data_IF_420835706777
#
_entry.id   IF_420835706777
#
_cell.length_a   1.000
_cell.length_b   1.000
_cell.length_c   1.000
_cell.angle_alpha   90.00
_cell.angle_beta   90.00
_cell.angle_gamma   90.00
#
_symmetry.space_group_name_H-M   'P 1'
#
loop_
_entity.id
_entity.type
_entity.pdbx_description
1 polymer ?
#
# COMPACT_ATOMS: atom_id res chain seq x y z
N UNK A 1 -1.50 -21.44 -15.52
CA UNK A 1 -0.23 -20.17 -16.17
C UNK A 1 0.81 -20.29 -15.87
N UNK A 2 2.17 -20.43 -16.37
CA UNK A 2 3.70 -20.47 -15.95
C UNK A 2 3.84 -19.19 -15.06
N UNK A 3 3.96 -19.14 -13.57
CA UNK A 3 4.50 -18.65 -13.11
C UNK A 3 5.89 -19.00 -13.11
N UNK A 4 6.96 -18.05 -12.88
CA UNK A 4 7.97 -17.96 -13.09
C UNK A 4 8.85 -18.07 -11.55
N UNK A 5 9.70 -18.94 -10.81
CA UNK A 5 10.21 -18.10 -9.71
C UNK A 5 11.61 -17.84 -10.15
N UNK A 6 12.31 -16.57 -9.50
CA UNK A 6 13.74 -16.21 -9.60
C UNK A 6 13.98 -16.10 -8.14
N UNK A 7 15.52 -16.49 -8.00
CA UNK A 7 15.93 -16.36 -6.95
C UNK A 7 17.11 -14.81 -7.32
N UNK A 8 17.20 -13.84 -6.66
CA UNK A 8 18.22 -12.21 -6.68
C UNK A 8 19.15 -12.47 -5.53
N UNK A 9 20.65 -12.47 -5.40
CA UNK A 9 21.49 -11.89 -4.41
C UNK A 9 21.26 -10.50 -4.54
N UNK A 10 21.36 -9.79 -3.42
CA UNK A 10 21.45 -8.37 -2.59
C UNK A 10 22.46 -7.71 -3.89
N UNK A 11 21.86 -6.45 -4.67
CA UNK A 11 22.11 -5.72 -5.58
C UNK A 11 22.19 -6.33 -6.70
N UNK A 12 21.76 -7.73 -7.02
CA UNK A 12 21.26 -7.84 -8.00
C UNK A 12 19.80 -7.29 -9.00
N UNK A 13 19.83 -7.46 -10.25
CA UNK A 13 18.60 -6.25 -10.90
C UNK A 13 17.71 -7.55 -11.60
N UNK A 14 16.34 -7.30 -11.36
CA UNK A 14 15.42 -8.11 -12.12
C UNK A 14 15.53 -7.60 -13.94
N UNK A 15 15.28 -8.03 -14.82
CA UNK A 15 15.70 -8.14 -16.53
C UNK A 15 15.16 -6.72 -16.62
N UNK A 16 15.01 -6.02 -17.07
CA UNK A 16 14.83 -4.58 -17.60
C UNK A 16 13.59 -5.07 -18.39
N UNK A 17 11.96 -5.27 -18.76
CA UNK A 17 11.79 -5.08 -20.14
C UNK A 17 10.20 -3.72 -19.88
N UNK A 18 10.51 -3.30 -21.09
CA UNK A 18 9.37 -2.36 -21.43
C UNK A 18 8.69 -2.75 -22.79
N UNK A 19 7.23 -2.20 -22.16
CA UNK A 19 6.48 -1.87 -20.88
C UNK A 19 6.72 -3.37 -20.02
N UNK A 20 6.50 -3.17 -18.33
CA UNK A 20 7.00 -4.30 -17.95
C UNK A 20 6.49 -6.17 -18.42
N UNK A 21 6.88 -6.44 -18.34
CA UNK A 21 6.49 -7.74 -19.01
C UNK A 21 5.94 -8.96 -18.14
N UNK A 22 6.11 -8.58 -16.84
CA UNK A 22 5.27 -9.40 -15.93
C UNK A 22 4.97 -8.72 -14.67
N UNK A 23 4.22 -9.09 -14.12
CA UNK A 23 3.37 -9.06 -12.65
C UNK A 23 4.42 -9.33 -11.72
N UNK A 24 5.39 -9.02 -10.63
CA UNK A 24 5.90 -9.61 -10.13
C UNK A 24 4.99 -9.52 -8.09
N UNK A 25 5.91 -10.80 -7.75
CA UNK A 25 5.39 -10.62 -6.48
C UNK A 25 6.49 -11.26 -5.41
N UNK A 26 6.46 -10.50 -4.26
CA UNK A 26 7.85 -11.09 -3.69
C UNK A 26 7.62 -12.13 -2.64
N UNK A 27 7.88 -13.14 -2.78
CA UNK A 27 7.95 -14.35 -1.60
C UNK A 27 8.47 -14.30 -0.31
N UNK A 28 10.25 -13.81 -0.74
CA UNK A 28 10.91 -13.14 0.61
C UNK A 28 12.17 -12.34 0.01
N UNK A 29 12.68 -11.47 1.43
CA UNK A 29 13.24 -10.34 1.01
C UNK A 29 13.06 -9.07 0.36
N UNK A 30 13.29 -8.12 0.02
CA UNK A 30 12.86 -6.68 -0.54
C UNK A 30 13.48 -6.51 -1.51
N UNK A 31 12.76 -5.76 -2.79
CA UNK A 31 13.20 -5.15 -3.90
C UNK A 31 13.62 -3.67 -3.64
N UNK A 32 14.03 -2.67 -4.01
CA UNK A 32 14.21 -1.50 -4.54
C UNK A 32 13.58 -0.81 -5.65
N UNK A 33 12.36 -0.74 -6.01
CA UNK A 33 11.85 -0.15 -7.30
C UNK A 33 12.15 1.26 -8.11
N UNK A 34 11.93 1.63 -9.02
CA UNK A 34 11.83 2.86 -10.01
C UNK A 34 11.27 2.58 -10.64
N UNK A 35 10.27 2.69 -10.82
CA UNK A 35 9.61 3.42 -12.65
C UNK A 35 9.42 5.17 -12.95
N UNK A 36 9.35 4.74 -14.66
CA UNK A 36 8.64 6.06 -14.69
C UNK A 36 7.35 5.85 -15.94
N UNK A 37 6.66 6.77 -15.35
CA UNK A 37 5.42 6.33 -15.97
C UNK A 37 5.45 7.76 -17.31
N UNK A 38 4.19 7.11 -17.71
CA UNK A 38 3.30 8.12 -19.10
C UNK A 38 3.26 9.96 -18.86
N UNK A 39 3.78 10.44 -19.35
CA UNK A 39 3.89 12.01 -18.51
C UNK A 39 5.30 11.81 -17.87
N UNK A 40 5.86 11.47 -18.11
CA UNK A 40 7.20 11.63 -17.51
C UNK A 40 7.68 11.30 -15.87
N UNK A 41 6.65 11.63 -14.94
CA UNK A 41 6.84 11.34 -13.57
C UNK A 41 7.46 9.81 -13.29
N UNK A 42 7.97 9.98 -12.40
CA UNK A 42 9.24 9.07 -11.80
C UNK A 42 8.52 8.24 -10.36
N UNK A 43 8.59 7.57 -10.02
CA UNK A 43 8.32 6.75 -8.49
C UNK A 43 9.37 5.81 -8.53
N UNK A 44 9.92 5.97 -6.72
CA UNK A 44 10.91 5.13 -6.49
C UNK A 44 9.89 4.65 -4.72
N UNK A 45 10.04 3.32 -4.88
CA UNK A 45 9.68 2.57 -3.41
C UNK A 45 9.84 1.40 -3.32
N UNK A 46 10.16 1.11 -2.42
CA UNK A 46 10.20 -0.78 -2.13
C UNK A 46 9.15 -1.24 -1.34
N UNK A 47 9.75 -2.96 -2.15
CA UNK A 47 8.45 -3.80 -1.80
C UNK A 47 9.34 -5.32 -1.16
N UNK A 48 8.14 -5.35 0.00
CA UNK A 48 8.35 -6.72 0.60
C UNK A 48 7.78 -8.05 0.44
N UNK A 49 8.23 -8.97 1.05
CA UNK A 49 7.24 -10.33 0.85
C UNK A 49 5.40 -9.91 0.76
N UNK A 50 4.70 -10.57 -0.11
CA UNK A 50 3.44 -10.35 -0.39
C UNK A 50 3.53 -9.29 -1.01
N UNK A 51 3.98 -8.11 -1.61
CA UNK A 51 3.61 -6.84 -2.40
C UNK A 51 4.22 -7.25 -3.73
N UNK A 52 3.49 -6.40 -4.40
CA UNK A 52 3.20 -6.82 -5.82
C UNK A 52 4.33 -5.63 -6.60
N UNK A 53 5.07 -6.43 -7.84
CA UNK A 53 5.40 -4.96 -8.53
C UNK A 53 5.05 -4.91 -9.96
N UNK A 54 5.67 -3.93 -10.60
CA UNK A 54 5.00 -3.62 -12.07
C UNK A 54 3.19 -3.68 -12.16
N UNK A 55 2.52 -3.34 -11.24
CA UNK A 55 1.43 -3.40 -11.22
C UNK A 55 0.56 -2.23 -11.68
N UNK A 56 1.27 -1.11 -11.88
CA UNK A 56 0.70 0.07 -12.46
C UNK A 56 0.49 -0.02 -13.94
N UNK A 57 1.06 -0.95 -14.77
CA UNK A 57 0.69 -1.44 -16.10
C UNK A 57 -0.54 -2.14 -16.32
N UNK A 58 -0.85 -3.09 -15.16
CA UNK A 58 -1.95 -3.82 -15.26
C UNK A 58 -3.37 -3.57 -14.55
N UNK A 59 -2.73 -2.14 -13.41
CA UNK A 59 -4.08 -1.56 -13.10
C UNK A 59 -4.38 -0.51 -14.26
N UNK A 60 -3.92 -0.08 -15.38
CA UNK A 60 -4.26 0.77 -16.19
C UNK A 60 -3.43 1.87 -16.84
N UNK A 61 -2.27 1.70 -15.95
CA UNK A 61 -1.31 3.05 -16.24
C UNK A 61 -0.14 2.43 -17.32
N UNK A 62 0.44 2.89 -17.98
CA UNK A 62 1.28 2.88 -18.44
C UNK A 62 2.72 3.36 -17.90
N UNK A 63 3.71 2.44 -18.15
CA UNK A 63 4.95 2.27 -17.56
C UNK A 63 5.75 2.92 -19.10
N UNK A 64 6.65 3.52 -18.31
CA UNK A 64 8.04 4.15 -19.89
C UNK A 64 9.37 3.61 -19.05
N UNK A 65 9.73 3.61 -17.88
CA UNK A 65 10.63 2.90 -17.71
C UNK A 65 10.59 1.71 -16.36
N UNK A 66 11.49 1.10 -15.76
CA UNK A 66 11.02 -0.08 -14.74
C UNK A 66 12.09 -0.69 -14.51
N UNK A 67 12.80 -0.43 -12.87
CA UNK A 67 13.58 -0.97 -12.54
C UNK A 67 13.93 -1.46 -11.02
N UNK A 68 14.44 -2.86 -11.24
CA UNK A 68 13.77 -3.15 -9.50
C UNK A 68 15.53 -4.10 -9.60
N UNK A 69 15.96 -3.78 -7.87
CA UNK A 69 17.09 -4.42 -7.61
C UNK A 69 16.54 -4.93 -6.07
N UNK A 70 16.94 -5.92 -6.02
CA UNK A 70 17.23 -6.48 -4.78
C UNK A 70 18.16 -5.91 -4.10
N UNK A 71 17.42 -5.51 -2.62
CA UNK A 71 18.22 -4.97 -1.91
C UNK A 71 18.79 -6.00 -0.47
N UNK A 72 18.06 -7.32 -0.47
CA UNK A 72 18.69 -7.97 0.23
C UNK A 72 18.52 -9.52 -0.60
N UNK A 73 19.19 -10.86 -0.18
CA UNK A 73 18.45 -11.86 -0.87
C UNK A 73 17.13 -12.36 -1.05
N UNK A 74 16.96 -12.66 -2.48
CA UNK A 74 15.22 -11.93 -2.54
C UNK A 74 14.65 -13.29 -3.49
N UNK A 75 13.53 -14.17 -3.25
CA UNK A 75 12.73 -14.87 -3.58
C UNK A 75 11.67 -14.36 -4.46
N UNK A 76 11.34 -14.40 -5.40
CA UNK A 76 10.20 -13.97 -6.46
C UNK A 76 9.32 -14.70 -6.83
N UNK A 77 7.99 -14.62 -7.35
CA UNK A 77 8.11 -15.05 -8.41
C UNK A 77 7.21 -14.14 -9.86
N UNK A 78 7.30 -14.48 -10.68
CA UNK A 78 6.92 -13.36 -12.16
C UNK A 78 5.78 -14.31 -12.67
N UNK A 79 4.09 -13.84 -12.82
CA UNK A 79 3.42 -14.04 -13.97
C UNK A 79 3.69 -12.47 -15.22
N UNK A 80 3.42 -13.49 -16.61
CA UNK A 80 3.66 -13.18 -17.56
C UNK A 80 2.23 -12.23 -18.12
N UNK A 81 2.75 -11.27 -18.50
CA UNK A 81 1.86 -9.86 -18.75
C UNK A 81 0.49 -10.41 -19.72
N UNK A 82 0.32 -11.50 -20.32
CA UNK A 82 -0.88 -11.87 -21.04
C UNK A 82 -1.49 -12.51 -20.87
N UNK A 83 -1.24 -13.57 -19.39
CA UNK A 83 -1.88 -14.24 -18.32
C UNK A 83 -2.41 -13.49 -17.56
N UNK A 84 -1.56 -12.36 -16.81
CA UNK A 84 -2.14 -11.23 -16.07
C UNK A 84 -3.75 -10.50 -16.75
N UNK A 85 -3.05 -10.15 -17.92
CA UNK A 85 -4.40 -9.76 -18.88
C UNK A 85 -5.31 -10.49 -18.73
N UNK A 86 -5.12 -11.80 -18.86
CA UNK A 86 -6.31 -12.75 -19.22
C UNK A 86 -7.29 -12.98 -17.55
N UNK A 87 -6.39 -13.35 -16.46
CA UNK A 87 -6.55 -13.10 -15.10
C UNK A 87 -7.65 -11.74 -14.86
N UNK A 88 -7.00 -11.04 -15.01
CA UNK A 88 -8.09 -9.57 -15.17
C UNK A 88 -9.02 -9.41 -15.40
N UNK A 89 -9.06 -9.79 -17.21
CA UNK A 89 -10.31 -10.40 -18.24
C UNK A 89 -11.59 -11.14 -17.49
N UNK A 90 -11.07 -11.81 -17.06
CA UNK A 90 -11.68 -12.82 -16.42
C UNK A 90 -12.16 -12.88 -15.30
N UNK A 91 -11.39 -12.14 -13.69
CA UNK A 91 -11.70 -11.60 -12.83
C UNK A 91 -11.74 -10.12 -12.69
N UNK A 92 -12.71 -9.14 -13.04
CA UNK A 92 -12.09 -7.66 -13.07
C UNK A 92 -11.88 -7.17 -11.53
N UNK A 93 -11.97 -8.15 -10.66
CA UNK A 93 -12.07 -7.70 -9.30
C UNK A 93 -10.19 -7.38 -8.88
N UNK A 94 -9.57 -8.03 -9.87
CA UNK A 94 -8.33 -8.04 -9.28
C UNK A 94 -7.68 -7.07 -9.95
N UNK A 95 -8.14 -6.31 -11.39
CA UNK A 95 -7.65 -4.77 -11.84
C UNK A 95 -8.03 -3.52 -10.90
N UNK A 96 -9.07 -3.53 -10.15
CA UNK A 96 -9.12 -2.57 -9.17
C UNK A 96 -8.40 -2.57 -7.91
N UNK A 97 -7.94 -4.05 -7.42
CA UNK A 97 -7.06 -4.10 -6.65
C UNK A 97 -5.45 -3.91 -7.10
N UNK A 98 -5.33 -3.83 -8.25
CA UNK A 98 -3.95 -3.57 -8.78
C UNK A 98 -3.99 -2.07 -8.70
N UNK A 99 -4.84 -1.72 -9.31
CA UNK A 99 -5.06 0.02 -9.26
C UNK A 99 -4.91 0.62 -8.25
N UNK A 100 -5.49 0.03 -6.95
CA UNK A 100 -5.58 0.42 -5.48
C UNK A 100 -4.00 0.61 -5.23
N UNK A 101 -2.99 -0.49 -5.32
CA UNK A 101 -1.79 -0.43 -5.06
C UNK A 101 -0.83 0.74 -5.85
N UNK A 102 -1.67 0.30 -7.29
CA UNK A 102 -0.60 1.64 -7.90
C UNK A 102 -1.32 3.18 -7.29
N UNK A 103 -2.69 3.84 -7.17
CA UNK A 103 -2.62 4.77 -6.75
C UNK A 103 -2.20 4.63 -4.91
N UNK A 104 -2.32 3.75 -4.09
CA UNK A 104 -1.82 3.71 -3.17
C UNK A 104 -0.14 4.26 -2.74
N UNK A 105 0.64 3.30 -3.92
CA UNK A 105 1.82 3.87 -4.36
C UNK A 105 1.81 5.37 -4.98
N UNK A 106 1.49 5.84 -5.65
CA UNK A 106 1.21 7.17 -6.02
C UNK A 106 1.39 8.19 -5.13
N UNK A 107 0.22 8.29 -3.90
CA UNK A 107 -0.22 9.05 -2.98
C UNK A 107 0.97 9.14 -2.02
N UNK A 108 2.00 7.71 -1.83
CA UNK A 108 2.82 7.75 -0.87
C UNK A 108 4.16 8.46 -1.69
N UNK A 109 4.08 8.17 -2.66
CA UNK A 109 6.00 8.21 -3.21
C UNK A 109 5.87 9.32 -4.32
N UNK A 110 5.20 9.57 -5.14
CA UNK A 110 4.83 10.69 -6.39
C UNK A 110 5.58 11.83 -6.72
N UNK A 111 5.40 12.49 -5.26
CA UNK A 111 6.00 13.67 -4.91
C UNK A 111 7.45 13.79 -3.79
N UNK A 112 7.64 13.13 -3.09
CA UNK A 112 8.57 13.09 -2.47
C UNK A 112 10.14 12.83 -2.51
N UNK A 113 10.34 11.98 -3.07
CA UNK A 113 11.49 11.60 -3.46
C UNK A 113 12.51 11.33 -1.93
N UNK A 114 11.72 10.90 -1.18
CA UNK A 114 12.19 10.34 0.06
C UNK A 114 11.73 9.07 0.70
N UNK A 115 12.61 7.96 0.91
CA UNK A 115 11.92 6.86 1.39
C UNK A 115 11.37 7.02 2.42
N UNK A 116 10.58 6.36 2.21
CA UNK A 116 9.36 6.04 3.56
C UNK A 116 10.22 5.27 4.59
N UNK A 117 10.38 5.98 5.70
CA UNK A 117 10.98 4.93 6.70
C UNK A 117 9.42 4.24 7.36
N UNK A 118 9.99 2.97 7.59
CA UNK A 118 8.76 2.27 8.45
C UNK A 118 8.73 2.23 9.62
N UNK A 119 7.74 2.96 10.20
CA UNK A 119 8.12 3.47 11.40
C UNK A 119 7.28 2.65 12.22
N UNK A 120 6.37 2.07 12.39
CA UNK A 120 5.56 1.60 13.20
C UNK A 120 4.79 0.23 12.54
N UNK A 121 4.86 -1.11 13.33
CA UNK A 121 4.50 -2.06 12.66
C UNK A 121 4.30 -2.99 13.98
N UNK A 122 3.20 -4.45 13.55
CA UNK A 122 2.65 -4.67 14.94
C UNK A 122 1.10 -5.94 14.34
N UNK A 123 0.81 -6.32 15.59
CA UNK A 123 -0.63 -7.09 14.98
C UNK A 123 -1.50 -6.22 16.33
N UNK A 124 -2.60 -6.60 16.07
CA UNK A 124 -3.73 -5.51 15.58
C UNK A 124 -4.13 -6.56 17.47
N UNK A 125 -3.60 -7.50 17.83
CA UNK A 125 -4.09 -8.46 19.35
C UNK A 125 -2.82 -7.80 20.57
N UNK A 126 -1.92 -7.16 19.53
CA UNK A 126 -0.57 -6.73 20.24
C UNK A 126 -0.89 -5.24 20.81
N UNK A 127 -1.43 -4.33 19.92
CA UNK A 127 -1.74 -3.00 20.37
C UNK A 127 -3.24 -2.97 19.25
N UNK A 128 -4.51 -2.70 20.26
CA UNK A 128 -5.78 -2.42 19.40
C UNK A 128 -5.76 -1.41 18.79
N UNK A 129 -6.86 -1.14 17.33
CA UNK A 129 -6.95 -0.39 16.82
C UNK A 129 -6.84 1.47 17.28
N UNK A 130 -7.97 1.34 18.47
CA UNK A 130 -8.08 2.61 19.40
C UNK A 130 -6.83 2.87 19.72
N UNK A 131 -6.35 2.35 20.74
CA UNK A 131 -4.59 2.40 21.30
C UNK A 131 -4.01 2.88 20.12
N UNK A 132 -4.03 2.40 18.89
CA UNK A 132 -2.77 2.92 18.21
C UNK A 132 -3.33 4.16 17.14
N UNK A 133 -4.55 4.54 16.73
CA UNK A 133 -5.46 5.71 17.12
C UNK A 133 -4.88 6.77 17.70
N UNK A 134 -4.88 6.72 19.20
CA UNK A 134 -4.97 7.76 20.06
C UNK A 134 -3.22 7.75 20.50
N UNK A 135 -2.19 6.66 20.12
CA UNK A 135 -1.30 7.22 20.12
C UNK A 135 -0.17 7.78 18.83
N UNK A 136 -0.65 7.33 17.74
CA UNK A 136 -0.19 8.49 16.66
C UNK A 136 -1.31 10.05 16.51
N UNK A 137 -2.09 10.35 17.28
CA UNK A 137 -2.63 11.48 17.38
C UNK A 137 -2.13 11.94 18.44
N UNK A 138 -1.91 11.56 19.72
CA UNK A 138 -1.00 12.01 20.49
C UNK A 138 0.64 12.42 19.75
N UNK A 139 1.23 11.69 19.14
CA UNK A 139 2.37 11.90 18.96
C UNK A 139 2.48 13.23 17.59
N UNK A 140 1.42 13.41 17.10
CA UNK A 140 1.03 14.49 15.97
C UNK A 140 1.46 13.60 14.26
N UNK A 141 1.90 12.08 14.73
CA UNK A 141 2.02 11.48 13.66
C UNK A 141 1.85 12.07 11.77
N UNK A 142 2.36 12.34 10.72
CA UNK A 142 2.08 12.57 9.78
C UNK A 142 2.08 11.23 8.83
N UNK A 143 1.26 10.77 8.16
CA UNK A 143 1.95 9.17 7.54
C UNK A 143 0.46 8.78 6.50
N UNK A 144 0.84 7.26 6.68
CA UNK A 144 -0.04 6.70 6.20
C UNK A 144 -0.31 5.39 7.06
N UNK A 145 -1.48 4.46 7.40
CA UNK A 145 -1.35 3.50 8.37
C UNK A 145 -2.47 2.54 7.58
N UNK A 146 -1.81 1.79 7.64
CA UNK A 146 -2.20 0.66 6.96
C UNK A 146 -2.70 -0.93 8.07
N UNK A 147 -4.04 -1.51 7.75
CA UNK A 147 -4.36 -2.34 8.15
C UNK A 147 -4.68 -3.43 7.11
N UNK A 148 -4.34 -5.01 7.67
CA UNK A 148 -4.39 -6.00 6.81
C UNK A 148 -5.27 -7.15 7.62
N UNK A 149 -6.37 -7.17 7.14
CA UNK A 149 -7.04 -8.54 7.53
C UNK A 149 -7.74 -9.33 6.42
N UNK A 150 -7.88 -10.43 6.85
CA UNK A 150 -8.25 -11.66 5.80
C UNK A 150 -9.59 -11.41 4.79
N UNK A 151 -10.40 -9.69 5.45
CA UNK A 151 -11.26 -9.40 4.52
C UNK A 151 -10.66 -8.68 3.67
N UNK A 152 -9.49 -7.71 3.68
CA UNK A 152 -9.05 -6.89 2.91
C UNK A 152 -8.43 -5.71 3.16
N UNK A 153 -7.35 -4.84 2.76
CA UNK A 153 -6.75 -3.69 3.01
C UNK A 153 -7.74 -2.68 3.49
N UNK A 154 -7.39 -1.23 5.09
CA UNK A 154 -7.68 -0.63 5.31
C UNK A 154 -6.50 0.60 5.38
N UNK A 155 -7.09 1.79 4.86
CA UNK A 155 -5.82 3.18 4.92
C UNK A 155 -6.34 3.84 5.16
N UNK A 156 -5.39 4.79 6.80
CA UNK A 156 -6.00 5.72 7.14
C UNK A 156 -4.76 6.90 6.75
N UNK A 157 -5.26 7.77 6.48
CA UNK A 157 -4.04 9.06 6.26
C UNK A 157 -4.36 9.79 7.33
N UNK A 158 -2.94 10.10 8.19
CA UNK A 158 -3.03 11.31 9.04
C UNK A 158 -2.04 12.63 8.53
N UNK A 159 -2.84 13.37 9.24
CA UNK A 159 -1.79 14.82 8.80
C UNK A 159 -1.82 15.58 10.34
N UNK A 160 -0.75 15.94 11.18
CA UNK A 160 -0.33 16.49 12.00
C UNK A 160 -1.54 15.43 13.41
N UNK A 161 -1.49 14.26 13.04
CA UNK A 161 -2.37 13.26 14.13
C UNK A 161 -3.69 13.31 13.86
N UNK A 162 -4.27 14.31 12.77
CA UNK A 162 -5.87 14.05 12.54
C UNK A 162 -5.54 12.81 11.32
N UNK A 163 -6.83 12.62 11.00
CA UNK A 163 -7.28 11.58 10.19
C UNK A 163 -8.09 11.95 9.45
N UNK A 164 -6.97 12.79 7.63
CA UNK A 164 -7.77 13.29 7.10
C UNK A 164 -8.49 12.96 5.92
N UNK A 165 -8.36 11.64 5.45
CA UNK A 165 -8.57 10.11 4.75
C UNK A 165 -8.73 9.14 5.07
N UNK A 166 -9.85 7.90 4.73
CA UNK A 166 -9.98 7.00 5.04
C UNK A 166 -10.45 6.22 3.70
N UNK A 167 -10.00 4.73 3.45
CA UNK A 167 -11.03 4.22 2.52
C UNK A 167 -10.13 2.41 2.59
N UNK A 168 -11.33 1.61 2.14
CA UNK A 168 -10.90 0.10 2.64
C UNK A 168 -11.97 -0.26 2.70
N UNK A 169 -12.11 -1.56 2.13
CA UNK A 169 -13.30 -2.87 1.96
C UNK A 169 -14.18 -2.16 0.93
N UNK A 170 -13.96 -1.31 -0.08
CA UNK A 170 -15.23 -1.14 -0.84
C UNK A 170 -15.43 0.28 -0.44
N UNK A 171 -15.57 1.03 0.41
CA UNK A 171 -16.08 2.58 1.18
C UNK A 171 -14.57 3.31 1.24
N UNK A 172 -15.18 4.57 1.69
CA UNK A 172 -14.10 5.97 2.03
C UNK A 172 -14.72 6.52 2.70
N UNK A 173 -14.52 7.16 3.52
CA UNK A 173 -14.44 8.22 4.14
C UNK A 173 -14.64 7.70 5.71
N UNK A 174 -15.41 8.66 7.04
CA UNK A 174 -15.91 8.28 8.03
C UNK A 174 -16.01 6.83 8.47
N UNK A 175 -16.96 6.53 7.89
CA UNK A 175 -17.41 5.02 8.25
C UNK A 175 -16.44 4.13 8.03
N UNK A 176 -15.21 4.48 7.38
CA UNK A 176 -13.89 3.44 6.78
C UNK A 176 -13.14 4.00 8.32
N UNK A 177 -13.18 4.77 8.57
CA UNK A 177 -12.28 5.19 9.75
C UNK A 177 -13.48 4.30 11.57
N UNK A 178 -14.45 4.52 11.38
CA UNK A 178 -15.13 3.71 12.35
C UNK A 178 -15.28 2.41 12.57
N UNK A 179 -14.96 1.99 11.55
CA UNK A 179 -15.18 0.06 10.58
C UNK A 179 -13.58 -0.53 11.28
N UNK A 180 -12.53 0.54 11.25
CA UNK A 180 -11.43 -0.07 11.54
C UNK A 180 -11.13 -0.25 13.15
N UNK A 181 -12.16 0.75 14.02
CA UNK A 181 -11.60 0.37 14.92
C UNK A 181 -12.12 -0.73 15.93
N UNK A 182 -13.43 -1.36 14.85
CA UNK A 182 -13.78 -2.97 15.54
C UNK A 182 -12.83 -3.89 15.12
N UNK A 183 -11.63 -3.13 14.43
CA UNK A 183 -10.54 -4.78 14.28
C UNK A 183 -10.55 -5.08 15.71
N UNK A 184 -10.32 -6.73 15.64
CA UNK A 184 -9.99 -7.25 16.94
C UNK A 184 -8.77 -7.73 16.46
N UNK A 185 -8.19 -8.40 14.47
CA UNK A 185 -7.06 -9.31 14.98
C UNK A 185 -6.80 -8.73 13.09
N UNK A 186 -5.49 -8.73 12.69
CA UNK A 186 -4.65 -8.71 11.62
C UNK A 186 -3.53 -7.91 12.01
N UNK A 187 -2.53 -7.30 11.02
CA UNK A 187 -1.78 -6.61 11.01
C UNK A 187 -2.26 -5.51 10.86
N UNK A 188 -1.05 -4.24 11.09
CA UNK A 188 -0.76 -3.10 10.78
C UNK A 188 0.52 -2.76 10.59
N UNK A 189 1.01 -1.63 9.80
CA UNK A 189 1.89 -0.71 9.47
C UNK A 189 1.76 0.63 9.39
N UNK A 190 2.21 1.87 9.37
CA UNK A 190 2.62 2.93 9.71
C UNK A 190 3.72 3.37 9.03
N UNK A 191 3.45 4.11 8.19
CA UNK A 191 4.53 4.74 6.98
C UNK A 191 4.76 6.30 6.96
N UNK A 192 5.53 6.69 7.73
CA UNK A 192 5.58 8.12 7.84
C UNK A 192 5.89 8.90 6.67
N UNK A 193 5.41 10.22 6.12
CA UNK A 193 5.28 10.52 5.35
C UNK A 193 4.70 12.21 5.03
N UNK A 194 4.61 12.85 4.19
CA UNK A 194 4.07 14.55 4.63
C UNK A 194 2.54 13.91 4.64
N UNK A 195 1.43 15.16 4.44
CA UNK A 195 0.19 14.93 4.25
C UNK A 195 0.09 15.11 2.89
N UNK A 196 -0.73 14.14 1.74
CA UNK A 196 -0.94 14.20 0.65
C UNK A 196 -2.04 14.81 0.54
N UNK A 197 -1.94 16.28 -0.40
CA UNK A 197 -2.92 17.34 -0.78
C UNK A 197 -3.95 17.04 -1.42
N UNK A 198 -4.98 17.62 -1.22
CA UNK A 198 -6.39 16.95 -2.33
C UNK A 198 -7.26 16.01 -1.94
N UNK A 199 -6.83 14.71 -1.11
CA UNK A 199 -7.29 14.08 -0.83
C UNK A 199 -7.92 14.20 0.66
N UNK A 200 -9.24 14.57 0.96
CA UNK A 200 -9.45 14.82 2.02
C UNK A 200 -11.01 14.12 2.23
N UNK A 201 -11.24 13.01 2.69
CA UNK A 201 -12.82 11.97 2.74
C UNK A 201 -12.96 12.20 4.76
N UNK A 202 -12.46 12.38 5.09
CA UNK A 202 -12.54 12.51 6.63
C UNK A 202 -12.71 14.09 7.03
N UNK A 203 -13.54 14.75 7.75
CA UNK A 203 -13.84 15.95 8.18
C UNK A 203 -14.27 15.97 9.48
N UNK A 204 -14.56 15.30 10.14
CA UNK A 204 -14.62 15.03 11.81
C UNK A 204 -13.04 14.62 12.34
N UNK A 205 -13.24 16.06 13.58
CA UNK A 205 -11.86 15.74 14.48
C UNK A 205 -11.66 14.09 14.91
N UNK A 206 -10.55 14.21 15.15
CA UNK A 206 -9.93 12.54 16.13
C UNK A 206 -10.84 12.27 16.98
N UNK A 207 -10.75 12.83 18.02
CA UNK A 207 -11.31 12.90 19.38
C UNK A 207 -12.95 12.81 19.50
N UNK A 208 -13.31 13.13 18.10
CA UNK A 208 -15.10 12.90 18.10
C UNK A 208 -14.98 11.54 17.55
N UNK A 209 -14.52 11.35 16.39
CA UNK A 209 -14.20 9.86 15.98
C UNK A 209 -13.98 8.57 16.93
N UNK A 210 -13.16 8.85 17.90
CA UNK A 210 -12.77 8.15 19.06
C UNK A 210 -13.81 8.27 20.06
N UNK A 211 -13.97 9.31 20.26
CA UNK A 211 -15.47 8.77 21.36
C UNK A 211 -16.88 8.36 20.85
N UNK A 212 -17.25 8.30 19.23
CA UNK A 212 -18.11 7.88 18.56
C UNK A 212 -18.09 5.98 18.26
N UNK A 213 -16.51 5.31 18.01
CA UNK A 213 -15.94 4.41 18.01
C UNK A 213 -16.19 3.76 19.33
N UNK A 214 -15.91 4.25 20.56
CA UNK A 214 -16.03 4.01 21.69
C UNK A 214 -17.33 3.61 22.34
N UNK A 215 -18.35 4.46 22.01
CA UNK A 215 -19.92 4.17 22.40
C UNK A 215 -20.56 3.58 21.15
N UNK A 216 -20.05 2.57 20.31
CA UNK A 216 -20.66 1.59 19.00
C UNK A 216 -20.73 0.76 19.79
N UNK A 217 -20.09 -0.13 20.68
CA UNK A 217 -20.40 -1.50 20.96
C UNK A 217 -21.07 -1.81 22.24
N UNK A 218 -22.32 -1.71 22.26
CA UNK A 218 -23.36 -2.61 23.13
C UNK A 218 -24.33 -3.57 21.70
#
# INVERSE_FOLDING_TARGET
ANCRHTELAAGERLPATLPPTRLWWVERGSLAIRETREGGATLAYRVGPEEFAGEFAFGGGVTTAFEAVAETDSWIAGQDADAVRRIVADQPVLFYYLRNISATRDRLYSRTGLPVEKGLSGTLESLPVMELLQMLHGARRTGVLRFDEPSGSIFLQFAGGQIVHAEGLGDVGESVVLQSMKLARGSFEFYVGPEIAGVRSVTTDMMKLLMTGAGGGR
#
